data_IF_319831390398
#
_entry.id   IF_319831390398
#
_cell.length_a   1.000
_cell.length_b   1.000
_cell.length_c   1.000
_cell.angle_alpha   90.00
_cell.angle_beta   90.00
_cell.angle_gamma   90.00
#
_symmetry.space_group_name_H-M   'P 1'
#
loop_
_entity.id
_entity.type
_entity.pdbx_description
1 polymer ?
#
# COMPACT_ATOMS: atom_id res chain seq x y z
N UNK A 1 -4.91 4.32 -22.83
CA UNK A 1 -4.45 4.28 -21.76
C UNK A 1 -3.19 3.36 -21.02
N UNK A 2 -1.82 4.23 -20.63
CA UNK A 2 -0.92 3.22 -20.75
C UNK A 2 -1.03 2.57 -19.39
N UNK A 3 -0.71 0.78 -19.48
CA UNK A 3 -0.40 -0.17 -18.77
C UNK A 3 0.86 0.26 -17.99
N UNK A 4 1.41 0.91 -17.42
CA UNK A 4 2.69 0.72 -16.60
C UNK A 4 2.81 -0.64 -15.84
N UNK A 5 2.93 -2.04 -16.73
CA UNK A 5 3.52 -3.04 -16.39
C UNK A 5 5.31 -2.45 -15.44
N UNK A 6 4.96 -2.61 -14.42
CA UNK A 6 6.67 -2.25 -13.48
C UNK A 6 7.49 -3.76 -12.90
N UNK A 7 7.66 -3.90 -14.24
CA UNK A 7 8.24 -5.68 -14.14
C UNK A 7 9.88 -5.31 -13.43
N UNK A 8 10.13 -4.61 -12.22
CA UNK A 8 11.46 -4.91 -11.20
C UNK A 8 11.19 -5.84 -10.18
N UNK A 9 12.11 -6.22 -9.86
CA UNK A 9 12.12 -6.90 -8.69
C UNK A 9 11.79 -6.09 -7.50
N UNK A 10 10.80 -5.22 -7.14
CA UNK A 10 10.54 -4.13 -6.21
C UNK A 10 10.52 -4.56 -4.50
N UNK A 11 11.24 -4.14 -4.03
CA UNK A 11 11.18 -4.35 -2.45
C UNK A 11 10.44 -4.21 -1.67
N UNK A 12 9.53 -3.21 -2.38
CA UNK A 12 7.99 -2.23 -2.22
C UNK A 12 7.00 -2.13 -2.70
N UNK A 13 5.92 -1.64 -3.30
CA UNK A 13 5.15 -1.01 -3.73
C UNK A 13 4.27 0.29 -3.20
N UNK A 14 5.39 1.36 -3.65
CA UNK A 14 4.38 2.36 -3.72
C UNK A 14 4.05 3.29 -5.10
N UNK A 15 2.59 3.65 -4.99
CA UNK A 15 2.11 4.49 -6.14
C UNK A 15 2.48 5.89 -5.71
N UNK A 16 3.39 6.39 -6.51
CA UNK A 16 4.28 7.71 -6.15
C UNK A 16 3.52 8.91 -7.20
N UNK A 17 2.45 8.67 -8.69
CA UNK A 17 1.56 9.54 -9.19
C UNK A 17 0.69 8.72 -8.51
N UNK A 18 -0.29 10.81 -9.01
CA UNK A 18 -1.74 10.33 -8.14
C UNK A 18 -2.76 9.32 -9.12
N UNK A 19 -3.83 9.07 -9.13
CA UNK A 19 -4.88 7.93 -10.42
C UNK A 19 -4.64 7.26 -10.67
N UNK A 20 -2.50 6.54 -10.23
CA UNK A 20 -2.22 5.26 -11.00
C UNK A 20 -2.79 4.23 -10.87
N UNK A 21 -2.65 3.02 -12.09
CA UNK A 21 -3.18 1.32 -12.00
C UNK A 21 -2.06 1.13 -11.87
N UNK A 22 -1.92 0.12 -11.08
CA UNK A 22 -0.69 -0.84 -10.77
C UNK A 22 -1.14 -2.11 -10.64
N UNK A 23 -0.48 -3.22 -11.21
CA UNK A 23 -0.74 -4.68 -11.26
C UNK A 23 0.39 -5.26 -10.97
N UNK A 24 0.89 -6.48 -10.05
CA UNK A 24 1.42 -6.57 -9.98
C UNK A 24 1.17 -8.13 -8.91
N UNK A 25 2.48 -8.89 -9.10
CA UNK A 25 2.17 -10.33 -9.26
C UNK A 25 3.46 -11.23 -8.70
N UNK A 26 3.87 -12.25 -7.89
CA UNK A 26 4.86 -12.87 -7.76
C UNK A 26 5.90 -11.74 -7.24
N UNK A 27 5.66 -11.17 -6.22
CA UNK A 27 6.35 -10.05 -5.73
C UNK A 27 6.64 -10.78 -4.47
N UNK A 28 8.41 -11.44 -4.01
CA UNK A 28 8.90 -10.78 -2.71
C UNK A 28 8.98 -9.79 -1.92
N UNK A 29 8.58 -9.21 -1.34
CA UNK A 29 8.95 -8.25 0.04
C UNK A 29 9.26 -8.10 1.52
N UNK A 30 10.78 -7.96 1.56
CA UNK A 30 11.03 -8.24 2.65
C UNK A 30 12.24 -7.48 3.67
N UNK A 31 11.59 -7.25 4.87
CA UNK A 31 12.68 -5.93 5.64
C UNK A 31 11.98 -4.46 5.22
N UNK A 32 11.21 -4.46 5.13
CA UNK A 32 10.35 -3.18 4.48
C UNK A 32 9.75 -2.63 5.45
N UNK A 33 9.75 -1.28 5.14
CA UNK A 33 9.23 -0.25 6.16
C UNK A 33 7.39 -0.58 5.83
N UNK A 34 7.12 -0.89 4.81
CA UNK A 34 5.70 -0.80 4.28
C UNK A 34 5.69 -1.83 2.70
N UNK A 35 4.59 -3.18 3.04
CA UNK A 35 4.88 -3.80 2.24
C UNK A 35 4.43 -2.65 0.90
N UNK A 36 3.03 -2.29 0.98
CA UNK A 36 2.29 -1.72 -0.28
C UNK A 36 1.68 -0.41 -0.03
N UNK A 37 1.48 0.64 -0.57
CA UNK A 37 1.02 1.74 -0.81
C UNK A 37 0.17 2.21 -1.54
N UNK A 38 -1.07 2.59 -1.35
CA UNK A 38 -2.15 2.70 -2.19
C UNK A 38 -2.84 4.51 -2.06
N UNK A 39 -2.67 5.72 -2.54
CA UNK A 39 -2.74 6.73 -2.55
C UNK A 39 -3.57 7.92 -3.37
N UNK A 40 -4.39 8.85 -3.08
CA UNK A 40 -5.04 9.64 -3.88
C UNK A 40 -5.27 8.67 -5.33
N UNK A 41 -6.28 8.70 -5.83
CA UNK A 41 -7.07 8.13 -6.66
C UNK A 41 -6.52 6.80 -6.93
N UNK A 42 -5.65 6.47 -6.79
CA UNK A 42 -4.84 5.31 -7.47
C UNK A 42 -5.09 3.71 -6.96
N UNK A 43 -4.97 3.03 -8.03
CA UNK A 43 -5.68 1.64 -6.97
C UNK A 43 -4.15 0.29 -7.63
N UNK A 44 -4.21 0.32 -6.76
CA UNK A 44 -3.42 -1.59 -6.59
C UNK A 44 -3.96 -3.47 -6.42
N UNK A 45 -3.83 -3.53 -7.85
CA UNK A 45 -4.05 -5.37 -7.56
C UNK A 45 -2.93 -5.88 -7.48
N UNK A 46 -2.51 -6.47 -6.56
CA UNK A 46 -1.26 -7.66 -6.03
C UNK A 46 -1.92 -8.89 -5.68
N UNK A 47 -0.93 -9.66 -6.20
CA UNK A 47 -1.47 -10.99 -6.43
C UNK A 47 -0.47 -12.33 -6.23
N UNK A 48 -0.71 -13.07 -5.44
CA UNK A 48 0.72 -14.46 -5.39
C UNK A 48 2.39 -13.92 -4.63
N UNK A 49 1.63 -13.32 -3.80
CA UNK A 49 3.07 -12.20 -3.26
C UNK A 49 3.35 -12.69 -1.75
N UNK A 50 4.46 -12.56 -1.24
CA UNK A 50 5.48 -12.73 0.34
C UNK A 50 5.32 -11.22 0.54
N UNK A 51 4.77 -11.27 1.96
CA UNK A 51 5.43 -9.51 2.56
C UNK A 51 6.11 -10.40 3.76
N UNK A 52 7.09 -9.65 4.29
CA UNK A 52 7.96 -10.69 5.30
C UNK A 52 8.55 -9.21 5.77
N UNK A 53 8.35 -9.40 7.06
CA UNK A 53 9.28 -8.33 8.21
C UNK A 53 9.09 -7.32 7.95
N UNK A 54 7.34 -6.54 8.08
CA UNK A 54 7.26 -5.11 7.55
C UNK A 54 7.57 -4.01 9.34
N UNK A 55 7.95 -3.18 8.94
CA UNK A 55 8.12 -2.19 10.62
C UNK A 55 7.01 -1.31 10.73
N UNK A 56 6.14 -1.18 9.44
CA UNK A 56 5.41 -0.75 10.14
C UNK A 56 3.74 -1.55 9.44
N UNK A 57 3.26 -1.08 8.06
CA UNK A 57 2.21 -1.58 7.28
C UNK A 57 2.75 -2.91 6.46
N UNK A 58 1.91 -3.90 6.68
CA UNK A 58 1.72 -4.72 5.14
C UNK A 58 1.20 -3.78 4.11
N UNK A 59 0.45 -3.36 3.89
CA UNK A 59 -0.55 -2.44 2.88
C UNK A 59 -1.08 -1.52 4.11
N UNK A 60 -1.38 -0.34 2.58
CA UNK A 60 -2.08 0.78 3.52
C UNK A 60 -2.69 1.42 2.14
N UNK A 61 -4.17 1.91 2.56
CA UNK A 61 -4.76 2.58 1.85
C UNK A 61 -4.74 4.31 2.04
N UNK A 62 -4.88 5.26 1.29
CA UNK A 62 -5.20 6.52 2.11
C UNK A 62 -5.24 7.71 1.34
N UNK A 63 -5.97 9.24 1.34
CA UNK A 63 -6.18 10.02 0.71
C UNK A 63 -5.26 11.56 1.25
N UNK A 64 -4.27 11.39 0.43
CA UNK A 64 -3.21 12.28 1.48
C UNK A 64 -3.44 14.29 0.68
N UNK A 65 -4.40 13.98 -0.47
CA UNK A 65 -4.54 14.73 -1.63
C UNK A 65 -6.03 14.69 -1.84
N UNK A 66 -7.16 15.74 -0.97
CA UNK A 66 -8.27 15.04 -1.08
C UNK A 66 -8.75 15.55 -2.76
N UNK A 67 -8.07 16.43 -3.57
CA UNK A 67 -8.77 16.40 -4.58
C UNK A 67 -8.28 14.79 -5.80
N UNK A 68 -7.68 14.25 -5.37
CA UNK A 68 -7.50 12.86 -6.10
C UNK A 68 -8.75 11.57 -5.52
N UNK A 69 -9.11 11.86 -4.35
CA UNK A 69 -10.15 11.29 -3.71
C UNK A 69 -9.53 9.84 -3.34
N UNK A 70 -10.25 8.61 -3.23
CA UNK A 70 -10.02 7.72 -2.56
C UNK A 70 -9.31 6.66 -3.23
N UNK A 71 -8.56 6.03 -2.83
CA UNK A 71 -7.43 4.72 -3.34
C UNK A 71 -7.72 3.63 -2.71
N UNK A 72 -7.28 2.57 -3.70
CA UNK A 72 -7.77 1.18 -3.08
C UNK A 72 -6.84 0.46 -3.23
N UNK A 73 -6.46 -0.96 -2.69
CA UNK A 73 -6.18 -2.11 -2.86
C UNK A 73 -6.80 -3.71 -3.09
N UNK A 74 -6.82 -3.87 -4.23
CA UNK A 74 -7.03 -5.84 -4.34
C UNK A 74 -6.24 -6.35 -4.11
N UNK A 75 -6.24 -7.30 -3.09
CA UNK A 75 -5.17 -8.53 -2.70
C UNK A 75 -5.12 -9.75 -2.70
N UNK A 76 -4.81 -10.78 -3.30
CA UNK A 76 -5.46 -12.09 -3.23
C UNK A 76 -4.13 -12.86 -3.16
N UNK A 77 -3.95 -14.16 -2.61
CA UNK A 77 -3.11 -14.92 -1.85
C UNK A 77 -1.84 -14.51 -1.60
N UNK A 78 -1.98 -13.41 -0.55
CA UNK A 78 -0.57 -13.06 -0.19
C UNK A 78 -0.53 -13.34 1.38
N UNK A 79 0.84 -13.76 1.33
CA UNK A 79 1.72 -14.66 2.49
C UNK A 79 2.67 -13.53 3.36
N UNK A 80 2.09 -13.59 4.70
CA UNK A 80 2.68 -12.77 5.56
C UNK A 80 3.31 -13.53 6.47
N UNK A 81 4.61 -13.32 6.87
CA UNK A 81 5.76 -14.08 7.88
C UNK A 81 6.48 -12.81 8.62
N UNK A 82 5.32 -12.36 9.49
CA UNK A 82 5.46 -11.23 10.33
C UNK A 82 5.11 -9.83 9.55
N UNK A 83 4.47 -8.98 10.44
CA UNK A 83 3.86 -7.76 10.07
C UNK A 83 3.34 -7.35 11.79
N UNK A 84 3.87 -6.14 12.09
CA UNK A 84 3.37 -5.25 12.95
C UNK A 84 1.38 -5.13 12.80
N UNK A 85 1.80 -4.47 11.53
CA UNK A 85 -0.11 -3.98 11.26
C UNK A 85 0.02 -4.83 9.68
N UNK A 86 -0.84 -5.89 9.51
CA UNK A 86 -1.16 -6.78 8.32
C UNK A 86 -1.94 -5.42 7.07
N UNK A 87 -2.50 -4.65 7.89
CA UNK A 87 -3.52 -3.54 6.78
C UNK A 87 -3.82 -2.77 7.25
N UNK A 88 -3.65 -1.41 6.70
CA UNK A 88 -4.71 -0.39 7.12
C UNK A 88 -5.32 0.73 6.21
N UNK A 89 -6.39 1.25 6.33
CA UNK A 89 -7.23 1.59 5.70
C UNK A 89 -8.01 2.74 6.07
N UNK A 90 -7.59 4.27 5.14
CA UNK A 90 -8.27 5.32 5.55
C UNK A 90 -9.89 5.26 5.52
N UNK A 91 -10.44 5.86 6.22
CA UNK A 91 -12.22 5.69 5.51
C UNK A 91 -12.28 6.96 4.48
N UNK A 92 -12.90 6.26 3.21
CA UNK A 92 -13.17 7.01 2.05
C UNK A 92 -12.12 5.78 1.00
N UNK A 93 -11.14 5.44 1.62
CA UNK A 93 -10.26 4.66 0.98
C UNK A 93 -10.58 2.76 0.86
N UNK A 94 -10.41 1.86 -0.10
CA UNK A 94 -10.70 0.97 -0.22
C UNK A 94 -9.48 -0.30 -0.01
N UNK A 95 -9.94 -1.62 0.52
CA UNK A 95 -8.97 -2.79 0.47
C UNK A 95 -9.33 -3.87 0.66
N UNK A 96 -9.36 -4.60 -0.13
CA UNK A 96 -9.72 -6.39 0.03
C UNK A 96 -8.75 -7.57 -0.10
N UNK A 97 -8.93 -8.12 0.92
CA UNK A 97 -8.27 -9.33 1.27
C UNK A 97 -9.08 -10.45 1.04
N UNK A 98 -8.90 -11.39 -0.57
CA UNK A 98 -9.34 -12.57 -1.10
C UNK A 98 -10.92 -12.10 -0.85
N UNK A 99 -11.32 -10.93 -1.66
CA UNK A 99 -12.42 -10.58 -1.95
C UNK A 99 -13.16 -9.94 -0.63
N UNK A 100 -12.69 -9.99 1.04
CA UNK A 100 -13.44 -9.59 1.70
C UNK A 100 -12.83 -7.77 1.90
N UNK A 101 -13.79 -7.16 2.45
CA UNK A 101 -13.30 -5.69 2.49
C UNK A 101 -13.11 -5.72 3.82
N UNK A 102 -11.37 -4.56 4.08
CA UNK A 102 -11.14 -4.57 5.27
C UNK A 102 -11.87 -3.32 6.13
N UNK A 103 -12.02 -3.47 7.22
CA UNK A 103 -12.69 -1.98 8.12
C UNK A 103 -11.76 -0.92 8.04
N UNK A 104 -12.52 0.24 7.53
CA UNK A 104 -11.65 1.42 7.58
C UNK A 104 -11.69 2.09 8.90
N UNK A 105 -10.86 3.24 9.19
CA UNK A 105 -10.88 4.09 10.40
C UNK A 105 -10.03 5.57 9.68
N UNK A 106 -10.17 6.25 10.90
CA UNK A 106 -9.77 7.50 10.65
C UNK A 106 -8.67 7.45 10.74
N UNK A 107 -7.80 8.72 9.88
CA UNK A 107 -6.63 8.19 9.96
C UNK A 107 -5.88 9.97 10.04
N UNK A 108 -4.89 10.07 10.66
CA UNK A 108 -3.97 11.63 10.57
C UNK A 108 -2.85 11.16 9.46
N UNK A 109 -3.06 11.54 7.67
CA UNK A 109 -2.54 11.48 7.22
C UNK A 109 -1.06 12.16 7.80
N UNK A 110 -1.22 13.45 7.76
CA UNK A 110 -0.02 14.41 7.96
C UNK A 110 1.30 13.68 8.98
N UNK A 111 0.71 13.11 9.93
CA UNK A 111 1.43 12.57 11.14
C UNK A 111 1.68 10.89 10.34
N UNK A 112 0.61 9.85 9.58
CA UNK A 112 1.52 9.05 8.55
C UNK A 112 2.68 9.29 7.92
N UNK A 113 2.39 10.55 7.39
CA UNK A 113 3.96 10.76 6.31
C UNK A 113 4.67 11.23 6.85
N UNK A 114 4.68 12.04 7.90
CA UNK A 114 5.91 12.50 8.77
C UNK A 114 7.01 11.79 9.35
N UNK A 115 5.90 10.78 9.81
CA UNK A 115 6.62 9.37 10.86
C UNK A 115 7.31 7.92 10.10
N UNK A 116 6.31 7.77 9.15
CA UNK A 116 6.63 6.43 8.25
C UNK A 116 6.63 7.20 6.82
N UNK A 117 6.23 7.11 6.38
CA UNK A 117 6.57 7.88 4.24
C UNK A 117 7.78 8.81 4.58
N UNK A 118 8.34 9.39 5.20
CA UNK A 118 9.45 10.75 5.10
C UNK A 118 9.66 10.15 6.37
N UNK A 119 10.68 9.15 6.66
CA UNK A 119 11.81 8.87 7.62
C UNK A 119 12.68 10.40 7.29
N UNK A 120 12.44 11.11 8.28
CA UNK A 120 13.69 12.13 8.28
C UNK A 120 14.81 11.58 8.11
N UNK A 121 16.15 11.53 7.30
CA UNK A 121 17.03 11.27 7.34
C UNK A 121 17.85 12.09 8.70
N UNK A 122 17.39 11.70 10.03
CA UNK A 122 18.51 12.36 10.88
C UNK A 122 20.08 11.80 10.72
N UNK A 123 20.32 13.04 10.33
CA UNK A 123 21.84 13.12 9.99
C UNK A 123 22.67 12.90 11.51
#
# INVERSE_FOLDING_TARGET
>A
MPKILLLVPLKTIKMGGDQSKVVAANIAMEEVVTGAASKDGSSLTISESTIKNTRFFGRIAYIKKPEYGSASIDARNIKFEEASIRARVQKGSYLSLEGKRIKTEGMDVEQLYETVMKPRLKK
#
